data_IF_148298451276
#
_entry.id   IF_148298451276
#
_cell.length_a   1.000
_cell.length_b   1.000
_cell.length_c   1.000
_cell.angle_alpha   90.00
_cell.angle_beta   90.00
_cell.angle_gamma   90.00
#
_symmetry.space_group_name_H-M   'P 1'
#
loop_
_entity.id
_entity.type
_entity.pdbx_description
1 polymer ?
#
# COMPACT_ATOMS: atom_id res chain seq x y z
N UNK A 1 44.35 5.57 -0.03
CA UNK A 1 43.05 5.74 -0.83
C UNK A 1 42.23 4.36 -1.29
N UNK A 2 43.41 3.28 -1.62
CA UNK A 2 42.51 1.88 -2.09
C UNK A 2 41.68 1.02 -0.91
N UNK A 3 42.13 1.57 0.84
CA UNK A 3 41.50 0.92 1.69
C UNK A 3 40.81 1.62 2.13
N UNK A 4 40.25 2.71 2.06
CA UNK A 4 39.17 3.49 2.40
C UNK A 4 37.61 3.43 1.35
N UNK A 5 38.26 3.55 -0.11
CA UNK A 5 37.41 3.11 -0.85
C UNK A 5 36.44 1.78 -1.15
N UNK A 6 37.09 0.77 -0.96
CA UNK A 6 36.85 -0.70 -0.51
C UNK A 6 35.93 -0.89 0.85
N UNK A 7 36.42 0.42 2.20
CA UNK A 7 35.26 0.31 3.00
C UNK A 7 33.96 0.69 2.94
N UNK A 8 33.99 1.67 2.19
CA UNK A 8 32.92 2.51 1.47
C UNK A 8 32.07 1.70 0.79
N UNK A 9 32.76 1.10 0.00
CA UNK A 9 31.90 0.16 -1.19
C UNK A 9 31.63 -0.67 -0.51
N UNK A 10 31.98 -1.52 0.89
CA UNK A 10 31.14 -2.45 1.45
C UNK A 10 30.15 -1.71 2.19
N UNK A 11 30.05 -0.53 2.56
CA UNK A 11 29.44 -0.01 3.98
C UNK A 11 28.20 0.05 2.54
N UNK A 12 28.04 1.08 1.63
CA UNK A 12 27.10 1.52 0.98
C UNK A 12 26.63 0.24 0.17
N UNK A 13 27.20 -1.20 -0.02
CA UNK A 13 26.75 -2.34 -0.33
C UNK A 13 25.53 -2.67 0.59
N UNK A 14 26.18 -2.65 1.73
CA UNK A 14 25.17 -3.31 3.04
C UNK A 14 24.29 -2.53 3.36
N UNK A 15 24.31 -0.98 2.76
CA UNK A 15 23.64 -0.17 3.35
C UNK A 15 21.94 -0.51 2.00
N UNK A 16 22.90 -0.56 0.92
CA UNK A 16 21.85 -0.62 -0.02
C UNK A 16 20.98 -1.93 -0.23
N UNK A 17 21.34 -2.98 0.55
CA UNK A 17 20.93 -4.02 0.82
C UNK A 17 19.88 -4.55 1.48
N UNK A 18 20.52 -3.17 2.83
CA UNK A 18 19.13 -3.03 3.89
C UNK A 18 18.19 -2.87 3.61
N UNK A 19 18.56 -1.26 2.71
CA UNK A 19 17.37 -0.67 1.93
C UNK A 19 16.41 -1.25 1.26
N UNK A 20 16.88 -2.31 0.21
CA UNK A 20 16.10 -3.05 -0.53
C UNK A 20 15.54 -4.27 0.43
N UNK A 21 15.90 -4.71 1.50
CA UNK A 21 15.54 -5.94 1.88
C UNK A 21 14.16 -5.61 2.91
N UNK A 22 14.34 -3.52 3.32
CA UNK A 22 13.23 -2.89 4.03
C UNK A 22 12.27 -3.04 3.24
N UNK A 23 12.11 -2.46 1.92
CA UNK A 23 11.29 -2.06 0.70
C UNK A 23 10.13 -3.14 0.82
N UNK A 24 10.87 -4.32 0.73
CA UNK A 24 10.29 -6.30 0.57
C UNK A 24 9.33 -5.87 1.62
N UNK A 25 9.97 -6.01 3.22
CA UNK A 25 9.38 -6.11 4.30
C UNK A 25 8.31 -5.11 5.28
N UNK A 26 8.82 -3.98 4.82
CA UNK A 26 7.49 -2.99 4.93
C UNK A 26 6.19 -3.32 4.89
N UNK A 27 6.30 -3.42 3.09
CA UNK A 27 4.89 -3.76 2.88
C UNK A 27 4.25 -4.91 3.68
N UNK A 28 4.56 -6.20 3.89
CA UNK A 28 4.07 -7.07 4.25
C UNK A 28 3.43 -6.72 5.79
N UNK A 29 4.64 -6.63 6.64
CA UNK A 29 4.62 -6.22 7.61
C UNK A 29 3.14 -5.59 8.17
N UNK A 30 3.09 -4.28 7.54
CA UNK A 30 2.57 -3.20 8.28
C UNK A 30 0.90 -3.42 7.04
N UNK A 31 0.95 -4.29 6.73
CA UNK A 31 -0.21 -4.55 5.65
C UNK A 31 -1.55 -4.20 6.15
N UNK A 32 -1.78 -4.73 7.38
CA UNK A 32 -2.95 -4.74 8.44
C UNK A 32 -3.24 -3.26 8.76
N UNK A 33 -2.11 -2.31 9.47
CA UNK A 33 -2.41 -1.60 9.66
C UNK A 33 -2.54 -0.19 8.53
N UNK A 34 -2.05 -0.77 7.40
CA UNK A 34 -2.27 0.53 5.90
C UNK A 34 -3.38 0.10 5.57
N UNK A 35 -4.51 -1.13 5.42
CA UNK A 35 -5.81 -1.46 5.00
C UNK A 35 -6.64 -0.53 6.29
N UNK A 36 -6.37 -0.46 7.83
CA UNK A 36 -7.37 -0.64 8.35
C UNK A 36 -7.02 0.72 8.17
N UNK A 37 -6.47 1.58 8.04
CA UNK A 37 -5.91 3.50 8.17
C UNK A 37 -7.02 3.63 6.64
N UNK A 38 -6.63 2.66 5.69
CA UNK A 38 -7.48 3.13 4.33
C UNK A 38 -8.78 2.80 4.54
N UNK A 39 -9.01 2.05 5.14
CA UNK A 39 -10.69 1.77 5.27
C UNK A 39 -11.33 2.99 6.05
N UNK A 40 -10.82 3.17 7.18
CA UNK A 40 -10.99 4.26 8.08
C UNK A 40 -11.19 5.61 7.43
N UNK A 41 -10.20 6.01 6.86
CA UNK A 41 -9.55 7.36 6.09
C UNK A 41 -11.08 7.23 4.84
N UNK A 42 -10.91 6.23 3.67
CA UNK A 42 -12.31 5.96 2.97
C UNK A 42 -13.63 6.60 3.95
N UNK A 43 -13.77 6.07 4.79
CA UNK A 43 -15.31 5.87 5.11
C UNK A 43 -15.34 7.17 6.05
N UNK A 44 -14.45 7.85 6.49
CA UNK A 44 -14.34 9.18 7.16
C UNK A 44 -14.71 10.27 5.91
N UNK A 45 -14.06 10.35 4.77
CA UNK A 45 -13.84 11.40 3.74
C UNK A 45 -15.10 10.89 3.07
N UNK A 46 -15.75 9.98 2.59
CA UNK A 46 -16.84 9.72 1.71
C UNK A 46 -18.27 9.29 2.49
N UNK A 47 -19.19 10.02 2.20
CA UNK A 47 -20.61 9.39 2.49
C UNK A 47 -20.94 7.68 1.89
N UNK A 48 -20.09 7.07 1.63
CA UNK A 48 -20.56 5.80 1.38
C UNK A 48 -19.61 4.43 2.51
N UNK A 49 -20.64 3.45 2.29
CA UNK A 49 -19.76 2.25 3.14
C UNK A 49 -18.66 1.61 2.11
N UNK A 50 -17.53 1.67 2.15
CA UNK A 50 -16.54 1.10 0.85
C UNK A 50 -15.91 -0.47 2.15
N UNK A 51 -15.78 -1.34 1.47
CA UNK A 51 -14.98 -2.61 1.46
C UNK A 51 -15.03 -3.25 0.40
N UNK A 52 -13.40 -3.74 0.98
CA UNK A 52 -12.43 -4.91 0.08
C UNK A 52 -12.49 -5.92 0.57
N UNK A 53 -12.01 -6.68 -0.19
CA UNK A 53 -11.62 -8.27 0.34
C UNK A 53 -10.24 -8.52 0.69
N UNK A 54 -9.08 -7.82 -0.36
CA UNK A 54 -7.92 -8.12 -0.09
C UNK A 54 -7.40 -6.77 -0.49
N UNK A 55 -5.82 -6.49 0.24
CA UNK A 55 -5.07 -5.23 -0.36
C UNK A 55 -3.96 -5.56 -1.01
N UNK A 56 -3.29 -5.15 -2.01
CA UNK A 56 -1.85 -5.37 -2.41
C UNK A 56 -1.37 -4.15 -2.17
N UNK A 57 0.02 -4.28 -1.67
CA UNK A 57 0.51 -3.08 -1.24
C UNK A 57 1.96 -3.31 -2.02
N UNK A 58 2.56 -2.50 -2.76
CA UNK A 58 3.81 -2.43 -3.28
C UNK A 58 4.29 -1.30 -4.02
N UNK A 59 5.72 -1.26 -3.38
CA UNK A 59 6.62 -0.09 -3.75
C UNK A 59 7.41 0.23 -4.60
N UNK A 60 7.25 -0.96 -5.97
CA UNK A 60 7.86 -1.13 -6.70
C UNK A 60 7.10 -0.52 -7.66
N UNK A 61 5.82 -0.88 -7.54
CA UNK A 61 4.94 -0.68 -9.19
C UNK A 61 4.73 0.81 -8.96
N UNK A 62 5.37 1.74 -8.37
CA UNK A 62 4.75 2.96 -9.01
C UNK A 62 5.94 4.08 -8.01
N UNK A 63 6.96 2.97 -8.09
CA UNK A 63 8.38 4.02 -7.06
C UNK A 63 8.37 5.22 -7.47
N UNK A 64 8.28 5.91 -6.63
CA UNK A 64 8.91 6.65 -5.39
C UNK A 64 7.30 6.44 -4.85
N UNK A 65 6.23 6.38 -5.03
CA UNK A 65 5.07 6.69 -4.47
C UNK A 65 4.37 5.02 -4.22
N UNK A 66 3.71 4.08 -3.39
CA UNK A 66 3.19 3.66 -2.19
C UNK A 66 2.50 3.32 -3.59
N UNK A 67 2.34 2.21 -3.78
CA UNK A 67 0.84 1.70 -4.90
C UNK A 67 0.00 0.82 -3.69
N UNK A 68 -1.17 0.85 -4.16
CA UNK A 68 -2.73 0.04 -3.18
C UNK A 68 -3.12 -0.16 -4.03
N UNK A 69 -3.33 -1.60 -4.35
CA UNK A 69 -4.82 -2.52 -4.97
C UNK A 69 -5.31 -2.71 -4.08
N UNK A 70 -6.97 -2.33 -4.72
CA UNK A 70 -7.75 -3.50 -3.62
C UNK A 70 -8.26 -4.23 -4.56
N UNK A 71 -8.93 -5.53 -3.81
CA UNK A 71 -9.54 -6.80 -4.37
C UNK A 71 -11.04 -6.59 -4.09
N UNK A 72 -11.32 -7.11 -5.53
CA UNK A 72 -13.11 -6.61 -5.10
C UNK A 72 -14.03 -5.87 -4.19
N UNK A 73 -13.36 -4.24 -4.43
CA UNK A 73 -13.43 -3.06 -3.73
C UNK A 73 -15.43 -3.23 -4.41
N UNK A 74 -16.15 -3.35 -2.86
CA UNK A 74 -17.79 -2.25 -3.53
C UNK A 74 -17.88 -1.12 -2.25
N UNK A 75 -18.78 -0.60 -3.19
CA UNK A 75 -18.79 0.76 -2.74
C UNK A 75 -20.67 1.16 -2.68
N UNK A 76 -21.23 1.13 -1.33
CA UNK A 76 -22.46 0.86 -0.95
C UNK A 76 -22.55 2.05 -0.53
N UNK A 77 -23.61 3.01 -0.78
CA UNK A 77 -24.44 4.62 -0.73
C UNK A 77 -24.75 4.11 0.53
N UNK A 78 -24.82 5.40 0.97
CA UNK A 78 -25.24 6.13 2.31
C UNK A 78 -26.62 6.99 1.84
N UNK A 79 -27.56 7.09 2.96
CA UNK A 79 -28.42 8.21 2.72
C UNK A 79 -29.88 8.14 1.28
N UNK A 80 -29.97 8.51 0.54
CA UNK A 80 -30.29 8.38 -0.59
C UNK A 80 -29.98 7.41 -1.50
N UNK A 81 -28.76 6.85 -1.45
CA UNK A 81 -28.37 5.32 -2.28
C UNK A 81 -28.57 4.38 -1.21
N UNK A 82 -29.12 4.21 -0.21
CA UNK A 82 -28.63 3.34 1.01
C UNK A 82 -29.33 2.16 0.21
N UNK A 83 -27.92 1.06 0.42
CA UNK A 83 -28.49 -0.40 -0.38
C UNK A 83 -28.32 -0.91 -2.01
N UNK A 84 -28.02 0.81 -2.54
CA UNK A 84 -27.42 0.65 -3.89
C UNK A 84 -25.91 0.99 -3.52
N UNK A 85 -25.09 -0.38 -4.68
CA UNK A 85 -23.57 -0.52 -4.92
C UNK A 85 -23.56 0.97 -6.31
N UNK A 86 -23.52 1.60 -5.94
CA UNK A 86 -22.47 2.84 -6.69
C UNK A 86 -21.03 2.02 -7.40
N UNK A 87 -20.27 1.46 -7.10
CA UNK A 87 -19.11 0.83 -7.55
C UNK A 87 -18.86 -0.37 -6.97
N UNK A 88 -18.79 -1.61 -7.81
CA UNK A 88 -18.02 -3.09 -7.81
C UNK A 88 -17.13 -2.91 -8.97
N UNK A 89 -16.12 -3.22 -8.54
CA UNK A 89 -14.95 -3.59 -9.53
C UNK A 89 -14.14 -4.80 -8.67
N UNK A 90 -13.81 -5.75 -9.49
CA UNK A 90 -12.58 -6.95 -9.14
C UNK A 90 -11.24 -6.32 -8.70
N UNK A 91 -11.03 -5.39 -9.63
CA UNK A 91 -9.36 -5.01 -9.18
C UNK A 91 -9.40 -3.80 -9.41
N UNK A 92 -8.81 -2.81 -8.21
CA UNK A 92 -8.35 -1.91 -8.81
C UNK A 92 -7.06 -1.45 -8.22
N UNK A 93 -6.16 -0.60 -8.93
CA UNK A 93 -4.54 -0.31 -8.74
C UNK A 93 -4.31 0.96 -9.00
#
# INVERSE_FOLDING_TARGET
MKRIIRKVLKITGIVLLVLIAAAFIIPIVFKKQITNLVKKEINNNLTASVDFKDVSISLFRHFPKVSIGLESLSVVGTNEFAGDTLVSAENID
#
